data_IF_973699035272
#
_entry.id   IF_973699035272
#
_cell.length_a   1.000
_cell.length_b   1.000
_cell.length_c   1.000
_cell.angle_alpha   90.00
_cell.angle_beta   90.00
_cell.angle_gamma   90.00
#
_symmetry.space_group_name_H-M   'P 1'
#
loop_
_entity.id
_entity.type
_entity.pdbx_description
1 polymer ?
#
# COMPACT_ATOMS: atom_id res chain seq x y z
N UNK A 1 -41.45 30.95 -20.31
CA UNK A 1 -41.50 32.69 -19.68
C UNK A 1 -40.70 32.93 -18.71
N UNK A 2 -39.40 33.49 -18.58
CA UNK A 2 -39.21 34.64 -17.40
C UNK A 2 -38.61 33.80 -15.90
N UNK A 3 -37.78 33.50 -15.69
CA UNK A 3 -36.58 34.57 -15.14
C UNK A 3 -37.35 35.29 -14.17
N UNK A 4 -36.22 35.40 -13.04
CA UNK A 4 -36.08 36.56 -11.84
C UNK A 4 -35.28 35.93 -10.79
N UNK A 5 -34.03 36.57 -10.25
CA UNK A 5 -32.81 36.80 -9.80
C UNK A 5 -32.92 37.54 -9.03
N UNK A 6 -32.85 37.49 -7.36
CA UNK A 6 -32.28 39.15 -6.73
C UNK A 6 -31.77 37.97 -5.72
N UNK A 7 -30.26 38.11 -5.24
CA UNK A 7 -29.57 39.04 -5.23
C UNK A 7 -29.20 39.54 -3.53
N UNK A 8 -28.50 39.32 -2.59
CA UNK A 8 -27.50 40.32 -1.43
C UNK A 8 -28.22 40.02 -0.40
N UNK A 9 -27.34 39.10 0.92
CA UNK A 9 -27.16 40.77 1.97
C UNK A 9 -25.76 39.74 2.71
N UNK A 10 -24.58 40.87 2.40
CA UNK A 10 -23.65 40.45 3.49
C UNK A 10 -23.51 40.41 4.63
N UNK A 11 -22.48 39.98 5.48
CA UNK A 11 -22.05 40.43 6.84
C UNK A 11 -22.74 40.65 8.27
N UNK A 12 -22.56 40.63 9.21
CA UNK A 12 -21.17 40.35 9.78
C UNK A 12 -21.02 39.02 10.94
N UNK A 13 -19.83 39.00 11.48
CA UNK A 13 -19.23 38.57 13.03
C UNK A 13 -19.65 37.91 14.33
N UNK A 14 -19.10 36.84 14.28
CA UNK A 14 -19.49 36.39 15.78
C UNK A 14 -17.77 35.78 16.40
N UNK A 15 -17.64 36.67 16.77
CA UNK A 15 -16.51 36.21 18.07
C UNK A 15 -16.73 35.24 18.74
N UNK A 16 -15.98 34.52 18.72
CA UNK A 16 -16.04 33.53 19.88
C UNK A 16 -14.60 33.50 20.27
N UNK A 17 -13.74 33.93 21.54
CA UNK A 17 -13.13 33.91 22.20
C UNK A 17 -12.82 32.45 23.04
N UNK A 18 -12.08 31.47 22.67
CA UNK A 18 -11.62 30.07 22.99
C UNK A 18 -10.33 30.69 23.53
N UNK A 19 -10.06 30.67 24.89
CA UNK A 19 -9.24 30.70 25.45
C UNK A 19 -8.13 30.15 25.82
N UNK A 20 -6.63 30.62 26.16
CA UNK A 20 -5.35 30.33 26.70
C UNK A 20 -5.95 29.36 27.62
N UNK A 21 -5.15 27.87 27.27
CA UNK A 21 -5.20 26.99 28.91
C UNK A 21 -4.09 26.50 28.58
N UNK A 22 -2.91 25.86 29.14
CA UNK A 22 -1.91 25.80 29.74
C UNK A 22 -1.43 24.43 29.28
N UNK A 23 0.35 24.27 28.97
CA UNK A 23 0.52 23.03 28.16
C UNK A 23 0.72 21.95 30.11
N UNK A 24 -0.17 21.02 29.72
CA UNK A 24 0.32 19.71 29.79
C UNK A 24 1.07 18.97 29.19
N UNK A 25 2.47 18.74 29.79
CA UNK A 25 3.50 17.54 29.60
C UNK A 25 2.87 16.81 28.68
N UNK A 26 3.14 16.30 27.35
CA UNK A 26 2.67 14.97 26.91
C UNK A 26 3.76 13.67 27.51
N UNK A 27 3.73 13.05 28.72
CA UNK A 27 4.66 12.33 28.97
C UNK A 27 4.79 10.95 28.22
N UNK A 28 6.08 11.12 27.91
CA UNK A 28 6.75 10.02 26.92
C UNK A 28 7.11 9.10 27.83
N UNK A 29 5.68 7.78 27.62
CA UNK A 29 5.29 6.41 27.95
C UNK A 29 6.00 5.67 27.07
N UNK A 30 7.43 4.91 27.36
CA UNK A 30 7.74 4.18 26.37
C UNK A 30 6.79 2.98 25.90
N UNK A 31 7.01 2.45 24.90
CA UNK A 31 6.02 1.48 24.68
C UNK A 31 6.44 0.30 24.84
N UNK A 32 5.03 -0.79 25.77
CA UNK A 32 5.18 -1.44 26.06
C UNK A 32 5.82 -2.51 25.68
N UNK A 33 6.89 -3.65 26.55
CA UNK A 33 8.03 -4.72 25.78
C UNK A 33 6.50 -5.82 25.14
N UNK A 34 6.45 -5.88 23.62
CA UNK A 34 5.93 -6.25 22.90
C UNK A 34 6.27 -8.01 23.87
N UNK A 35 5.11 -8.83 23.62
CA UNK A 35 5.50 -10.20 24.12
C UNK A 35 5.81 -10.93 23.57
N UNK A 36 6.45 -11.78 23.29
CA UNK A 36 7.41 -13.21 23.12
C UNK A 36 6.98 -13.90 22.15
N UNK A 37 7.65 -13.23 20.92
CA UNK A 37 7.41 -14.15 19.17
C UNK A 37 6.75 -15.62 19.49
N UNK A 38 5.59 -15.29 18.84
CA UNK A 38 4.77 -16.46 18.82
C UNK A 38 5.83 -17.22 17.80
N UNK A 39 6.20 -18.51 18.11
CA UNK A 39 6.61 -19.55 17.18
C UNK A 39 5.98 -19.69 15.89
N UNK A 40 6.67 -18.99 14.51
CA UNK A 40 5.88 -18.70 13.47
C UNK A 40 5.74 -19.69 12.71
N UNK A 41 5.34 -20.84 12.99
CA UNK A 41 5.25 -22.03 12.54
C UNK A 41 5.16 -21.14 10.89
N UNK A 42 6.08 -21.92 9.92
CA UNK A 42 5.86 -21.68 8.17
C UNK A 42 4.73 -21.65 7.73
N UNK A 43 4.00 -20.61 7.03
CA UNK A 43 3.06 -20.52 5.84
C UNK A 43 2.48 -22.24 5.46
N UNK A 44 1.29 -22.60 5.97
CA UNK A 44 1.07 -23.63 4.95
C UNK A 44 0.97 -23.37 3.55
N UNK A 45 0.95 -24.07 2.32
CA UNK A 45 0.40 -23.89 1.09
C UNK A 45 -1.02 -22.95 0.84
N UNK A 46 -2.05 -23.68 1.23
CA UNK A 46 -3.06 -23.24 1.93
C UNK A 46 -3.70 -21.63 1.98
N UNK A 47 -2.35 -21.52 2.56
CA UNK A 47 -2.17 -20.15 3.29
C UNK A 47 -1.94 -19.08 2.45
N UNK A 48 -0.78 -19.22 2.01
CA UNK A 48 -0.11 -18.53 0.62
C UNK A 48 -1.42 -17.91 -0.75
N UNK A 49 -2.24 -19.22 -0.94
CA UNK A 49 -2.73 -19.06 -1.58
C UNK A 49 -4.14 -18.23 -1.68
N UNK A 50 -4.40 -18.42 -0.16
CA UNK A 50 -5.55 -17.33 -0.06
C UNK A 50 -4.99 -16.31 0.44
N UNK A 51 -4.16 -15.59 0.55
CA UNK A 51 -3.00 -14.19 1.62
C UNK A 51 -3.02 -13.57 0.12
N UNK A 52 -2.27 -14.43 -1.21
CA UNK A 52 -2.01 -13.77 -1.99
C UNK A 52 -3.53 -13.45 -2.81
N UNK A 53 -4.06 -14.28 -2.74
CA UNK A 53 -5.79 -13.82 -3.62
C UNK A 53 -6.59 -12.65 -3.04
N UNK A 54 -6.03 -12.40 -1.76
CA UNK A 54 -6.43 -10.85 -1.30
C UNK A 54 -5.82 -9.93 -1.34
N UNK A 55 -4.32 -10.46 -1.74
CA UNK A 55 -3.40 -9.36 -2.40
C UNK A 55 -3.91 -8.65 -3.39
N UNK A 56 -4.13 -9.91 -4.51
CA UNK A 56 -4.69 -9.40 -6.05
C UNK A 56 -5.61 -8.94 -6.09
N UNK A 57 -7.03 -9.12 -4.86
CA UNK A 57 -8.14 -8.56 -5.28
C UNK A 57 -7.97 -7.11 -4.18
N UNK A 58 -7.27 -7.28 -3.52
CA UNK A 58 -7.29 -5.95 -2.34
C UNK A 58 -6.15 -4.49 -3.35
N UNK A 59 -5.28 -5.03 -3.94
CA UNK A 59 -5.02 -4.08 -5.75
C UNK A 59 -6.50 -4.10 -6.67
N UNK A 60 -6.50 -5.16 -7.22
CA UNK A 60 -8.07 -5.16 -8.15
C UNK A 60 -8.83 -3.72 -7.93
N UNK A 61 -9.34 -3.41 -6.17
CA UNK A 61 -10.23 -2.86 -5.48
C UNK A 61 -9.43 -1.36 -5.93
N UNK A 62 -7.98 -1.17 -5.15
CA UNK A 62 -7.97 0.00 -4.55
C UNK A 62 -6.79 0.33 -5.54
N UNK A 63 -6.10 -0.04 -6.97
CA UNK A 63 -5.31 0.79 -7.48
C UNK A 63 -5.78 1.08 -9.02
N UNK A 64 -5.81 2.47 -9.07
CA UNK A 64 -6.57 3.08 -9.62
C UNK A 64 -6.41 3.35 -11.67
N UNK A 65 -4.42 3.16 -11.44
CA UNK A 65 -4.37 3.37 -12.73
C UNK A 65 -4.30 2.25 -13.61
N UNK A 66 -4.78 1.00 -13.35
CA UNK A 66 -4.45 -0.07 -14.46
C UNK A 66 -5.21 0.99 -16.07
N UNK A 67 -6.27 1.11 -15.93
CA UNK A 67 -7.01 1.81 -17.73
C UNK A 67 -5.54 2.57 -18.09
N UNK A 68 -5.04 3.44 -17.02
CA UNK A 68 -4.19 4.46 -17.43
C UNK A 68 -2.63 3.65 -17.94
N UNK A 69 -2.33 2.95 -17.51
CA UNK A 69 -1.05 2.07 -17.75
C UNK A 69 -1.44 0.77 -18.88
N UNK A 70 -2.87 0.68 -19.46
CA UNK A 70 -3.07 -0.65 -20.21
C UNK A 70 -3.22 -1.77 -19.80
N UNK A 71 -3.06 -2.14 -18.41
CA UNK A 71 -2.71 -3.25 -17.41
C UNK A 71 -4.21 -4.44 -17.76
N UNK A 72 -3.87 -5.31 -18.17
CA UNK A 72 -5.09 -6.49 -18.16
C UNK A 72 -5.18 -7.31 -16.75
N UNK A 73 -5.71 -6.62 -16.01
CA UNK A 73 -5.72 -7.10 -14.35
C UNK A 73 -6.29 -8.99 -14.35
N UNK A 74 -7.23 -9.17 -14.53
CA UNK A 74 -7.86 -10.30 -14.61
C UNK A 74 -6.86 -11.38 -15.59
N UNK A 75 -5.92 -11.04 -16.69
CA UNK A 75 -5.14 -11.82 -17.16
C UNK A 75 -3.87 -11.80 -16.28
N UNK A 76 -3.56 -11.03 -15.33
CA UNK A 76 -2.69 -11.56 -14.34
C UNK A 76 -2.58 -11.88 -13.41
N UNK A 77 -4.23 -12.11 -12.83
CA UNK A 77 -4.65 -13.51 -11.77
C UNK A 77 -4.95 -14.39 -12.62
N UNK A 78 -5.18 -14.57 -13.95
CA UNK A 78 -5.19 -15.88 -14.35
C UNK A 78 -3.32 -16.71 -14.30
N UNK A 79 -2.73 -15.56 -14.52
CA UNK A 79 -1.46 -16.14 -14.68
C UNK A 79 -1.14 -16.69 -13.11
N UNK A 80 -1.05 -15.75 -12.07
CA UNK A 80 -0.41 -15.33 -10.82
C UNK A 80 -1.37 -16.18 -10.10
N UNK A 81 -2.48 -16.42 -9.60
CA UNK A 81 -3.04 -17.11 -8.53
C UNK A 81 -2.74 -18.83 -8.72
N UNK A 82 -3.00 -19.27 -9.79
CA UNK A 82 -2.58 -20.46 -9.75
C UNK A 82 -1.56 -20.93 -9.27
N UNK A 83 -0.06 -20.18 -9.49
CA UNK A 83 1.16 -20.41 -9.27
C UNK A 83 1.41 -20.02 -7.34
N UNK A 84 0.61 -19.26 -6.79
CA UNK A 84 0.90 -19.35 -5.42
C UNK A 84 0.28 -20.38 -5.09
N UNK A 85 -0.66 -21.07 -5.12
CA UNK A 85 -1.02 -22.33 -4.91
C UNK A 85 -0.01 -23.02 -5.18
N UNK A 86 1.23 -23.30 -5.65
CA UNK A 86 2.03 -24.42 -5.65
C UNK A 86 3.41 -23.56 -5.12
N UNK A 87 3.42 -23.17 -4.70
CA UNK A 87 4.55 -21.96 -3.74
C UNK A 87 4.75 -22.97 -2.43
N UNK A 88 5.82 -22.78 -1.40
CA UNK A 88 6.09 -23.99 -0.88
C UNK A 88 7.35 -23.46 0.36
N UNK A 89 7.87 -22.48 -0.11
CA UNK A 89 8.83 -21.49 0.78
C UNK A 89 8.56 -19.99 0.63
N UNK A 90 8.51 -19.26 1.84
CA UNK A 90 8.51 -17.91 1.66
C UNK A 90 9.29 -17.20 0.93
N UNK A 91 10.07 -17.52 0.61
CA UNK A 91 11.24 -17.12 -0.69
C UNK A 91 10.71 -17.25 -2.02
N UNK A 92 9.87 -18.20 -2.52
CA UNK A 92 8.92 -18.56 -3.72
C UNK A 92 7.67 -17.74 -3.55
N UNK A 93 7.07 -17.49 -2.75
CA UNK A 93 5.78 -16.62 -2.10
C UNK A 93 6.11 -15.45 -1.99
N UNK A 94 7.31 -14.78 -1.54
CA UNK A 94 7.67 -13.61 -1.66
C UNK A 94 8.05 -13.07 -3.43
N UNK A 95 8.53 -13.69 -3.85
CA UNK A 95 8.86 -13.70 -5.25
C UNK A 95 7.34 -13.03 -6.63
N UNK A 96 6.41 -14.10 -5.83
CA UNK A 96 5.29 -14.07 -6.23
C UNK A 96 5.09 -12.74 -6.05
N UNK A 97 4.68 -12.19 -4.83
CA UNK A 97 4.27 -10.94 -4.37
C UNK A 97 5.27 -9.90 -5.37
N UNK A 98 6.59 -9.58 -5.23
CA UNK A 98 6.96 -8.77 -6.48
C UNK A 98 6.71 -8.40 -7.28
N UNK A 99 6.43 -9.97 -8.60
CA UNK A 99 5.76 -9.99 -10.18
C UNK A 99 4.47 -9.65 -9.56
N UNK A 100 3.94 -9.87 -8.62
CA UNK A 100 2.20 -9.19 -8.53
C UNK A 100 2.47 -7.61 -8.75
N UNK A 101 3.46 -6.93 -7.77
CA UNK A 101 3.51 -5.73 -7.80
C UNK A 101 4.11 -5.33 -8.69
N UNK A 102 5.00 -5.72 -9.41
CA UNK A 102 5.85 -5.36 -10.95
C UNK A 102 4.69 -5.31 -11.75
N UNK A 103 4.07 -5.90 -11.92
CA UNK A 103 2.72 -6.32 -12.75
C UNK A 103 2.18 -4.76 -12.97
N UNK A 104 2.22 -4.06 -12.23
CA UNK A 104 1.60 -2.84 -11.76
C UNK A 104 2.16 -1.79 -12.49
N UNK A 105 3.63 -2.11 -12.80
CA UNK A 105 4.44 -1.13 -14.06
C UNK A 105 4.46 0.02 -12.66
N UNK A 106 5.03 0.14 -11.70
CA UNK A 106 4.64 1.77 -10.75
C UNK A 106 6.23 1.37 -9.61
N UNK A 107 6.28 2.68 -9.93
CA UNK A 107 7.81 2.35 -9.01
C UNK A 107 7.92 3.47 -7.57
N UNK A 108 6.20 3.39 -7.44
CA UNK A 108 5.84 3.90 -5.82
C UNK A 108 4.85 2.56 -5.22
N UNK A 109 4.87 1.37 -6.08
CA UNK A 109 4.61 0.21 -5.54
C UNK A 109 5.63 -0.92 -5.46
N UNK A 110 5.91 -0.95 -4.24
CA UNK A 110 6.69 -2.33 -4.07
C UNK A 110 6.40 -3.22 -2.50
N UNK A 111 7.09 -3.95 -2.67
CA UNK A 111 6.84 -5.71 -1.63
C UNK A 111 8.07 -4.71 -0.32
N UNK A 112 7.22 -4.63 0.81
CA UNK A 112 8.78 -4.54 2.01
C UNK A 112 8.87 -5.78 3.04
N UNK A 113 9.98 -6.06 3.65
CA UNK A 113 9.70 -7.06 4.40
C UNK A 113 8.79 -7.00 5.46
N UNK A 114 8.30 -8.18 5.91
CA UNK A 114 7.44 -8.27 7.15
C UNK A 114 7.92 -9.18 8.41
N UNK A 115 6.96 -10.25 8.36
CA UNK A 115 7.43 -11.31 8.97
C UNK A 115 8.98 -12.60 7.89
N UNK A 116 9.00 -12.42 7.19
CA UNK A 116 9.52 -12.96 6.16
C UNK A 116 10.39 -11.67 5.29
N UNK A 117 12.07 -12.19 4.96
CA UNK A 117 12.28 -10.96 3.57
C UNK A 117 12.00 -11.31 2.98
N UNK A 118 12.32 -9.92 1.90
CA UNK A 118 11.49 -10.07 0.55
C UNK A 118 12.56 -10.86 -0.29
N UNK A 119 12.90 -11.10 -0.94
CA UNK A 119 14.05 -12.11 -2.23
C UNK A 119 14.61 -10.61 -2.99
N UNK A 120 16.19 -10.95 -2.55
CA UNK A 120 16.69 -9.51 -3.22
C UNK A 120 16.92 -9.75 -4.75
N UNK A 121 16.47 -9.09 -5.73
CA UNK A 121 16.45 -9.12 -6.91
C UNK A 121 17.81 -8.71 -7.91
N UNK A 122 18.66 -9.29 -8.74
CA UNK A 122 19.11 -8.98 -9.33
C UNK A 122 19.13 -7.80 -10.52
N UNK A 123 18.18 -6.77 -9.86
CA UNK A 123 17.78 -5.85 -10.61
C UNK A 123 18.59 -4.49 -9.96
N UNK A 124 18.59 -3.51 -11.21
CA UNK A 124 19.43 -2.24 -10.68
C UNK A 124 17.95 -1.25 -9.59
N UNK A 125 18.64 -1.22 -8.79
CA UNK A 125 18.10 -0.55 -7.44
C UNK A 125 17.66 1.33 -8.18
N UNK A 126 16.55 1.56 -8.39
CA UNK A 126 16.24 2.46 -8.42
C UNK A 126 16.55 3.36 -7.55
N UNK A 127 17.46 4.19 -7.51
CA UNK A 127 18.38 5.20 -7.13
C UNK A 127 18.14 6.43 -7.88
N UNK A 128 17.11 6.95 -6.96
CA UNK A 128 16.55 8.99 -7.44
C UNK A 128 18.13 9.63 -7.66
N UNK A 129 19.87 9.22 -7.01
CA UNK A 129 20.83 9.41 -7.87
C UNK A 129 21.13 9.60 -9.43
N UNK A 130 20.44 8.22 -9.79
CA UNK A 130 20.74 8.37 -11.33
C UNK A 130 20.07 9.26 -11.98
N UNK A 131 19.19 9.42 -11.87
CA UNK A 131 18.43 10.58 -12.70
C UNK A 131 19.13 12.21 -12.67
N UNK A 132 19.96 12.44 -12.15
CA UNK A 132 20.38 13.52 -11.61
C UNK A 132 22.28 13.25 -12.14
N UNK A 133 22.51 12.13 -12.11
CA UNK A 133 23.96 11.64 -13.46
C UNK A 133 23.67 12.05 -14.94
N UNK A 134 22.75 12.02 -15.43
CA UNK A 134 22.66 11.65 -16.85
C UNK A 134 22.51 12.72 -17.81
N UNK A 135 22.37 14.33 -16.89
CA UNK A 135 23.00 15.53 -17.59
C UNK A 135 23.84 16.13 -17.73
#
# INVERSE_FOLDING_TARGET
MRRSRALAAFTPFLAIMVGLAAAAAQSTRPPPPHPPTTTSTAPSRAEYAEVFKELYEHLGRRYACFQLKGINWEAVGDDLLPKAARAKTDQEFGLLCVQLVACLKDSHAYVMPGSAQVPELPLPQWDPGLACLLD
#
